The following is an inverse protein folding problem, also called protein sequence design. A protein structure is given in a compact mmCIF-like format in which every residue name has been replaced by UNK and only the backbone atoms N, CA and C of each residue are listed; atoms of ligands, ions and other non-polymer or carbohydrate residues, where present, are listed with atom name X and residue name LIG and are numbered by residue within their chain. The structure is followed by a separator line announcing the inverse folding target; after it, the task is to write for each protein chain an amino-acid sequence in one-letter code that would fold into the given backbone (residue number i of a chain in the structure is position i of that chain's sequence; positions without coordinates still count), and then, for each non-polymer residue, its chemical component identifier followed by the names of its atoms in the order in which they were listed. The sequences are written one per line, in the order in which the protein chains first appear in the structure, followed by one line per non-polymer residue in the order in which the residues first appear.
data_IF_740886244550
#
_entry.id   IF_740886244550
#
_cell.length_a   1.000
_cell.length_b   1.000
_cell.length_c   1.000
_cell.angle_alpha   90.00
_cell.angle_beta   90.00
_cell.angle_gamma   90.00
#
_symmetry.space_group_name_H-M   'P 1'
#
loop_
_entity.id
_entity.type
_entity.pdbx_description
1 polymer ?
#
# COMPACT_ATOMS: atom_id res chain seq x y z
N UNK A 1 0.90 10.60 -1.25
CA UNK A 1 2.61 10.90 -1.76
C UNK A 1 2.57 12.13 -2.52
N UNK A 2 2.39 11.62 -3.65
CA UNK A 2 3.11 12.94 -4.75
C UNK A 2 2.29 14.31 -4.17
N UNK A 3 1.13 14.56 -4.11
CA UNK A 3 0.62 15.49 -3.72
C UNK A 3 0.59 16.25 -2.16
N UNK A 4 1.87 15.35 -1.41
CA UNK A 4 2.68 15.85 -0.06
C UNK A 4 1.59 15.14 0.92
N UNK A 5 0.27 14.46 0.59
CA UNK A 5 -0.66 14.42 1.45
C UNK A 5 0.22 12.59 1.93
N UNK A 6 0.39 11.81 3.38
CA UNK A 6 0.57 10.78 3.88
C UNK A 6 -0.80 9.93 3.65
N UNK A 7 -0.44 8.66 3.30
CA UNK A 7 -1.35 8.10 3.27
C UNK A 7 -1.48 7.02 4.57
N UNK A 8 -2.93 6.82 4.63
CA UNK A 8 -3.40 5.43 6.07
C UNK A 8 -3.30 4.44 5.42
N UNK A 9 -2.74 3.75 5.19
CA UNK A 9 -2.80 2.19 4.85
C UNK A 9 -2.48 1.20 5.41
N UNK A 10 -3.35 -0.07 5.03
CA UNK A 10 -2.68 -1.01 5.97
C UNK A 10 -1.10 -1.98 6.16
N UNK A 11 -0.50 -2.03 7.06
CA UNK A 11 0.55 -2.72 6.92
C UNK A 11 0.79 -3.85 6.51
N UNK A 12 0.48 -3.95 5.13
CA UNK A 12 0.66 -5.48 4.32
C UNK A 12 0.66 -5.02 2.93
N UNK A 13 1.46 -6.15 1.98
CA UNK A 13 1.06 -5.82 0.68
C UNK A 13 1.84 -4.98 0.56
N UNK A 14 1.80 -4.30 -1.24
CA UNK A 14 2.47 -3.01 -1.74
C UNK A 14 2.62 -2.18 -0.63
N UNK A 15 1.31 -1.65 0.39
CA UNK A 15 1.85 -0.37 0.97
C UNK A 15 3.41 -0.62 1.68
N UNK A 16 3.93 -1.79 2.29
CA UNK A 16 5.37 -1.83 2.88
C UNK A 16 6.43 -1.53 1.64
N UNK A 17 6.20 -1.87 0.42
CA UNK A 17 7.00 -1.43 -0.38
C UNK A 17 7.07 -0.14 -0.88
N UNK A 18 5.88 0.57 -1.05
CA UNK A 18 5.96 1.85 -1.79
C UNK A 18 6.00 2.55 -0.45
N UNK A 19 5.58 2.99 0.91
CA UNK A 19 5.15 3.58 1.75
C UNK A 19 6.17 3.61 3.03
N UNK A 20 7.58 4.23 3.08
CA UNK A 20 8.13 4.56 4.02
C UNK A 20 7.35 4.96 5.15
N UNK A 21 7.71 4.16 6.29
CA UNK A 21 7.07 4.55 7.82
C UNK A 21 7.17 5.79 8.37
N UNK A 22 8.43 6.40 7.85
CA UNK A 22 8.26 7.74 7.93
C UNK A 22 7.54 8.45 7.60
N UNK A 23 6.97 8.15 6.50
CA UNK A 23 5.82 9.17 6.21
C UNK A 23 4.54 8.64 5.86
N UNK A 24 3.95 7.21 6.12
CA UNK A 24 2.90 6.45 6.09
C UNK A 24 2.10 6.73 7.36
N UNK A 25 1.01 6.39 7.90
CA UNK A 25 0.12 5.75 9.27
C UNK A 25 0.06 4.24 8.72
N UNK A 26 0.63 3.37 9.49
CA UNK A 26 0.38 2.42 8.98
C UNK A 26 -1.07 1.80 9.93
N UNK A 27 -1.67 1.20 9.79
CA UNK A 27 -3.10 0.58 9.99
C UNK A 27 -2.31 -0.84 10.47
N UNK A 28 -2.65 -1.72 11.46
CA UNK A 28 -2.49 -3.11 11.76
C UNK A 28 -3.24 -3.59 10.88
N UNK A 29 -2.94 -5.03 10.45
CA UNK A 29 -3.70 -5.55 9.67
C UNK A 29 -3.68 -7.49 10.29
N UNK A 30 -4.63 -8.28 9.37
CA UNK A 30 -4.56 -9.40 9.83
C UNK A 30 -5.28 -10.01 8.45
N UNK A 31 -4.31 -11.14 7.98
CA UNK A 31 -4.52 -11.84 6.86
C UNK A 31 -5.57 -12.81 7.17
N UNK A 32 -6.73 -12.93 6.38
CA UNK A 32 -8.46 -13.78 6.64
C UNK A 32 -8.72 -13.91 5.17
N UNK A 33 -9.46 -14.84 5.13
CA UNK A 33 -10.13 -15.53 4.08
C UNK A 33 -11.06 -14.11 3.36
N UNK A 34 -11.17 -13.92 2.00
CA UNK A 34 -11.87 -13.47 1.23
C UNK A 34 -13.05 -13.92 1.10
N UNK A 35 -14.22 -13.44 1.48
CA UNK A 35 -15.37 -13.95 0.73
C UNK A 35 -16.78 -13.24 1.10
N UNK A 36 -16.10 -12.02 1.03
CA UNK A 36 -17.03 -11.21 0.26
C UNK A 36 -16.89 -10.73 -1.09
N UNK A 37 -17.20 -9.92 -2.01
CA UNK A 37 -17.81 -10.00 -3.47
C UNK A 37 -15.85 -8.82 -3.73
N UNK A 38 -15.47 -8.54 -4.22
CA UNK A 38 -15.78 -10.12 -5.48
C UNK A 38 -15.10 -11.20 -5.19
N UNK A 39 -14.85 -11.79 -3.91
CA UNK A 39 -14.43 -12.84 -3.11
C UNK A 39 -15.46 -14.08 -3.30
N UNK A 40 -15.92 -15.07 -3.54
CA UNK A 40 -16.66 -15.99 -3.76
C UNK A 40 -15.23 -17.49 -2.58
N UNK A 41 -16.41 -18.52 -2.56
CA UNK A 41 -15.72 -19.65 -2.03
C UNK A 41 -14.38 -20.12 -3.45
N UNK A 42 -12.63 -20.14 -3.52
CA UNK A 42 -11.78 -20.23 -4.30
C UNK A 42 -12.61 -20.23 -5.68
N UNK A 43 -12.94 -18.17 -5.59
CA UNK A 43 -13.78 -17.39 -6.86
C UNK A 43 -13.10 -16.04 -6.57
N UNK A 44 -12.64 -15.24 -7.54
CA UNK A 44 -11.98 -14.10 -7.35
C UNK A 44 -13.12 -13.45 -8.72
N UNK A 45 -14.03 -12.52 -8.63
CA UNK A 45 -14.66 -11.75 -10.02
C UNK A 45 -15.30 -12.78 -10.90
N UNK A 46 -16.50 -13.72 -10.43
CA UNK A 46 -16.89 -15.07 -10.57
C UNK A 46 -16.13 -16.15 -11.36
N UNK A 47 -14.52 -15.59 -11.42
CA UNK A 47 -13.08 -16.71 -12.07
C UNK A 47 -12.82 -17.62 -10.75
N UNK A 48 -13.12 -19.01 -11.05
CA UNK A 48 -12.36 -19.93 -10.26
C UNK A 48 -10.66 -20.18 -10.17
N UNK A 49 -10.06 -19.85 -8.63
CA UNK A 49 -9.00 -20.00 -8.02
C UNK A 49 -8.18 -21.16 -7.64
N UNK A 50 -7.07 -21.26 -7.71
CA UNK A 50 -6.74 -22.84 -7.17
C UNK A 50 -6.66 -22.81 -5.92
N UNK A 51 -6.82 -21.73 -4.82
CA UNK A 51 -6.89 -21.49 -3.66
C UNK A 51 -7.67 -20.10 -3.21
N UNK A 52 -7.95 -19.97 -1.76
CA UNK A 52 -8.83 -18.93 -1.21
C UNK A 52 -8.24 -17.82 -1.15
N UNK A 53 -8.91 -16.90 -1.82
CA UNK A 53 -8.14 -15.58 -1.76
C UNK A 53 -8.40 -15.10 -0.15
N UNK A 54 -7.25 -14.33 -0.21
CA UNK A 54 -6.63 -13.33 1.52
C UNK A 54 -7.13 -11.89 1.15
N UNK A 55 -7.29 -11.44 2.40
CA UNK A 55 -7.20 -9.89 2.22
C UNK A 55 -6.78 -9.28 3.58
N UNK A 56 -5.63 -8.77 3.53
CA UNK A 56 -5.59 -7.84 4.73
C UNK A 56 -6.64 -7.49 5.55
N UNK A 57 -7.19 -8.08 6.25
CA UNK A 57 -7.94 -7.05 6.91
C UNK A 57 -7.89 -5.59 8.26
N UNK A 58 -8.13 -4.75 7.96
CA UNK A 58 -8.08 -3.33 8.63
C UNK A 58 -8.32 -3.49 10.19
N UNK A 59 -7.59 -3.55 11.15
CA UNK A 59 -7.94 -3.48 12.27
C UNK A 59 -8.56 -1.83 12.28
N UNK A 60 -9.71 -1.95 13.10
CA UNK A 60 -10.55 -0.88 13.25
C UNK A 60 -9.87 0.08 13.91
N UNK A 61 -9.35 -0.48 14.94
CA UNK A 61 -8.63 0.34 16.44
C UNK A 61 -7.68 1.17 16.05
N UNK A 62 -6.41 0.83 15.30
CA UNK A 62 -5.57 1.14 14.37
C UNK A 62 -5.66 2.07 13.62
N UNK A 63 -7.08 2.04 12.85
CA UNK A 63 -7.35 2.82 11.67
C UNK A 63 -7.87 4.25 12.12
N UNK A 64 -8.54 4.01 13.46
CA UNK A 64 -9.01 5.07 14.37
C UNK A 64 -8.17 6.30 15.08
N UNK A 65 -7.16 5.33 15.53
CA UNK A 65 -6.30 6.19 15.99
C UNK A 65 -5.16 7.04 15.52
N UNK A 66 -5.02 6.51 14.23
CA UNK A 66 -4.00 6.84 13.11
C UNK A 66 -5.30 7.97 12.42
N UNK A 67 -6.10 7.58 12.08
CA UNK A 67 -7.12 8.63 11.74
C UNK A 67 -7.36 10.48 12.96
N UNK A 68 -7.17 9.74 13.91
CA UNK A 68 -7.32 10.80 14.86
C UNK A 68 -6.08 11.59 15.26
N UNK A 69 -5.16 10.70 15.22
CA UNK A 69 -3.65 11.38 14.87
C UNK A 69 -3.52 12.19 14.33
N UNK A 70 -3.69 12.02 12.60
CA UNK A 70 -3.30 12.82 11.32
C UNK A 70 -4.09 14.11 11.41
N UNK A 71 -5.15 13.82 12.06
CA UNK A 71 -6.32 15.27 12.47
C UNK A 71 -5.50 16.21 13.73
N UNK A 72 -5.52 15.44 14.32
CA UNK A 72 -5.08 16.45 16.12
C UNK A 72 -3.50 17.17 15.91
N UNK A 73 -2.33 15.75 15.34
CA UNK A 73 -1.05 16.36 15.16
C UNK A 73 -0.56 16.89 14.08
N UNK A 74 -0.66 18.29 13.69
CA UNK A 74 -0.45 18.92 12.55
C UNK A 74 1.04 19.32 12.33
N UNK A 75 2.18 19.14 14.00
CA UNK A 75 3.43 18.91 13.53
C UNK A 75 4.06 17.84 12.68
N UNK A 76 3.38 16.85 13.44
CA UNK A 76 3.86 15.28 12.88
C UNK A 76 3.58 15.30 11.61
N UNK A 77 1.79 15.56 10.77
CA UNK A 77 1.24 15.67 9.46
C UNK A 77 2.49 16.45 8.69
N UNK A 78 2.60 17.26 9.16
CA UNK A 78 3.62 18.20 8.60
C UNK A 78 4.85 17.37 7.91
N UNK A 79 5.12 16.88 9.04
CA UNK A 79 6.42 16.35 8.87
C UNK A 79 6.85 15.20 8.04
N UNK A 80 5.39 14.41 7.99
CA UNK A 80 5.30 12.99 7.11
C UNK A 80 5.08 13.66 5.78
N UNK A 81 4.07 14.82 5.73
CA UNK A 81 4.08 15.14 4.65
C UNK A 81 4.90 16.01 3.28
N UNK A 82 5.80 16.17 3.94
CA UNK A 82 7.42 16.60 3.46
C UNK A 82 8.29 15.54 3.23
N UNK A 83 8.07 14.46 4.19
CA UNK A 83 8.86 13.20 3.39
C UNK A 83 8.13 12.47 2.69
N UNK A 84 6.41 12.52 2.46
CA UNK A 84 5.84 11.83 1.57
C UNK A 84 6.32 12.62 -0.10
N UNK A 85 6.52 13.91 -0.05
CA UNK A 85 6.55 14.72 -1.46
C UNK A 85 7.81 14.34 -1.62
N UNK A 86 9.14 14.44 -1.10
CA UNK A 86 10.35 13.65 -1.16
C UNK A 86 10.32 12.43 -1.65
N UNK A 87 9.83 11.68 -0.73
CA UNK A 87 9.82 10.23 -1.42
C UNK A 87 9.25 9.94 -2.60
N UNK A 88 8.22 10.27 -3.41
CA UNK A 88 7.29 10.31 -4.59
C UNK A 88 7.97 10.61 -5.61
N UNK A 89 9.06 11.82 -5.48
CA UNK A 89 9.83 12.12 -6.30
C UNK A 89 10.79 10.88 -6.84
N UNK A 90 11.08 10.26 -6.22
CA UNK A 90 11.57 8.82 -6.37
C UNK A 90 10.92 7.74 -7.03
N UNK A 91 9.67 8.18 -7.54
CA UNK A 91 8.60 6.72 -8.24
C UNK A 91 9.23 7.89 -9.80
N UNK A 92 9.76 7.44 -10.64
CA UNK A 92 9.51 8.03 -11.81
C UNK A 92 9.08 6.58 -12.92
N UNK A 93 8.86 7.43 -14.09
CA UNK A 93 8.15 5.94 -14.92
C UNK A 93 9.93 5.53 -15.64
N UNK A 94 10.85 6.56 -15.94
CA UNK A 94 12.23 6.40 -16.76
C UNK A 94 12.64 5.29 -15.87
N UNK A 95 13.05 5.42 -14.49
CA UNK A 95 13.45 4.28 -13.64
C UNK A 95 12.70 2.83 -13.89
N UNK A 96 11.86 3.04 -14.04
CA UNK A 96 10.94 1.80 -14.02
C UNK A 96 11.73 0.95 -15.62
N UNK A 97 11.39 2.11 -16.56
CA UNK A 97 11.46 1.72 -17.93
C UNK A 97 12.46 0.94 -18.30
N UNK A 98 13.90 1.42 -17.53
CA UNK A 98 15.14 1.34 -17.84
C UNK A 98 15.37 -0.29 -17.63
N UNK A 99 14.45 -0.55 -15.85
CA UNK A 99 14.72 -2.22 -15.14
C UNK A 99 13.96 -3.03 -15.82
N UNK A 100 13.07 -2.47 -16.82
CA UNK A 100 11.83 -3.25 -17.48
C UNK A 100 12.93 -3.55 -18.60
N UNK A 101 13.18 -2.59 -19.53
CA UNK A 101 14.45 -3.23 -20.49
C UNK A 101 15.05 -3.73 -20.52
N UNK A 102 15.84 -3.74 -19.49
CA UNK A 102 16.77 -4.56 -19.00
C UNK A 102 16.68 -5.90 -18.96
N UNK A 103 15.28 -6.01 -17.71
CA UNK A 103 14.71 -7.41 -17.73
C UNK A 103 14.76 -7.94 -19.03
N UNK A 104 13.49 -7.47 -19.90
CA UNK A 104 13.26 -8.31 -21.29
C UNK A 104 14.01 -8.52 -21.90
N UNK A 105 15.47 -7.78 -22.10
CA UNK A 105 16.60 -8.33 -22.27
C UNK A 105 17.39 -9.63 -22.32
N UNK A 106 17.18 -10.36 -20.77
CA UNK A 106 17.43 -11.19 -20.74
C UNK A 106 16.75 -12.59 -20.61
N UNK A 107 15.56 -12.07 -21.33
CA UNK A 107 14.53 -13.04 -21.42
C UNK A 107 14.08 -13.43 -22.90
N UNK A 108 14.45 -12.43 -23.42
CA UNK A 108 14.72 -12.61 -25.13
C UNK A 108 16.02 -13.12 -25.61
N UNK A 109 16.86 -13.14 -24.99
CA UNK A 109 18.22 -13.95 -25.00
C UNK A 109 18.25 -15.15 -24.19
#
# INVERSE_FOLDING_TARGET
MAAGVPPIVTKYGPSLDFCPEECAYYIDAKVTECFTNPCGKMEVFGLKTKMQAMWAEPNIQSLSQNMYRAYTNRIELRNKSQICRKHAEYYTWDKIADKMVKRLSQIIH
#
